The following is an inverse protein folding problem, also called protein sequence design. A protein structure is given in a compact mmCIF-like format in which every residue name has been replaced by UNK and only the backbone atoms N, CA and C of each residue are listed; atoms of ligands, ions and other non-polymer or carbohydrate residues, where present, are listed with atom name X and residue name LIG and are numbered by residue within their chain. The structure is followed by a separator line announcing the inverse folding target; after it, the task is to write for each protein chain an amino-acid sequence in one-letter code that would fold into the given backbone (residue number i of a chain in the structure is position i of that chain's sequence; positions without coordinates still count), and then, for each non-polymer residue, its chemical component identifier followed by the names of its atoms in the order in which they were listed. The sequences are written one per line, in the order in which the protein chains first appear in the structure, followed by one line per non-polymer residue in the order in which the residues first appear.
data_IF_034070384789
#
_entry.id   IF_034070384789
#
_cell.length_a   1.000
_cell.length_b   1.000
_cell.length_c   1.000
_cell.angle_alpha   90.00
_cell.angle_beta   90.00
_cell.angle_gamma   90.00
#
_symmetry.space_group_name_H-M   'P 1'
#
loop_
_entity.id
_entity.type
_entity.pdbx_description
1 polymer ?
#
# COMPACT_ATOMS: atom_id res chain seq x y z
N UNK A 1 2.67 35.46 49.85
CA UNK A 1 1.90 35.61 49.07
C UNK A 1 2.76 34.85 47.70
N UNK A 2 2.19 34.04 47.59
CA UNK A 2 3.04 32.62 46.55
C UNK A 2 2.45 32.81 45.00
N UNK A 3 2.73 32.88 44.41
CA UNK A 3 2.27 32.98 42.84
C UNK A 3 2.46 31.34 42.25
N UNK A 4 1.53 30.70 42.30
CA UNK A 4 0.84 29.66 41.52
C UNK A 4 1.06 29.54 40.21
N UNK A 5 1.46 30.04 39.22
CA UNK A 5 2.01 29.88 37.95
C UNK A 5 1.22 28.37 37.22
N UNK A 6 0.44 28.99 36.56
CA UNK A 6 -0.15 27.40 35.88
C UNK A 6 1.07 26.70 34.54
N UNK A 7 1.05 25.82 35.12
CA UNK A 7 1.74 24.61 34.36
C UNK A 7 0.98 24.18 33.05
N UNK A 8 1.18 25.36 31.87
CA UNK A 8 0.36 24.87 30.75
C UNK A 8 1.22 24.10 29.97
N UNK A 9 0.41 22.61 29.63
CA UNK A 9 1.33 21.98 28.82
C UNK A 9 0.58 22.34 27.48
N UNK A 10 1.11 22.26 26.48
CA UNK A 10 0.48 22.45 25.19
C UNK A 10 0.81 20.73 24.31
N UNK A 11 0.38 20.23 24.66
CA UNK A 11 0.64 18.55 23.41
C UNK A 11 -0.01 19.21 22.05
N UNK A 12 0.37 19.13 21.36
CA UNK A 12 0.69 19.56 19.89
C UNK A 12 0.12 17.47 19.44
N UNK A 13 -0.89 17.25 19.18
CA UNK A 13 -1.26 16.06 18.95
C UNK A 13 -1.13 16.33 17.42
N UNK A 14 0.21 15.99 16.57
CA UNK A 14 0.60 16.34 15.34
C UNK A 14 0.53 14.60 14.94
N UNK A 15 -1.10 15.07 13.91
CA UNK A 15 -1.61 14.24 13.43
C UNK A 15 -0.73 13.17 12.29
N UNK A 16 -0.66 11.64 12.34
CA UNK A 16 0.04 10.59 11.67
C UNK A 16 -0.48 10.76 10.29
N UNK A 17 0.33 10.79 9.24
CA UNK A 17 -0.02 10.88 7.68
C UNK A 17 -0.51 9.46 7.71
N UNK A 18 -1.63 9.70 7.22
CA UNK A 18 -2.29 8.25 6.77
C UNK A 18 -1.84 7.41 5.26
N UNK A 19 -1.12 6.41 5.29
CA UNK A 19 -0.82 5.70 4.36
C UNK A 19 -1.12 4.83 3.87
N UNK A 20 -1.93 4.42 2.54
CA UNK A 20 -2.17 3.50 1.89
C UNK A 20 -1.03 2.18 0.99
N UNK A 21 -1.13 1.22 1.20
CA UNK A 21 0.18 0.29 0.76
C UNK A 21 -0.50 -0.24 -0.31
N UNK A 22 0.48 0.17 -1.60
CA UNK A 22 0.01 -0.47 -2.69
C UNK A 22 0.05 -2.46 -2.67
N UNK A 23 -0.57 -2.96 -3.42
CA UNK A 23 -0.62 -4.50 -3.18
C UNK A 23 0.68 -4.98 -3.89
N UNK A 24 1.32 -4.47 -4.92
CA UNK A 24 2.74 -5.14 -5.16
C UNK A 24 4.02 -4.46 -4.36
N UNK A 25 3.94 -3.11 -3.71
CA UNK A 25 4.89 -3.20 -2.65
C UNK A 25 4.42 -3.77 -1.49
N UNK A 26 3.47 -3.81 -0.76
CA UNK A 26 3.06 -4.62 0.36
C UNK A 26 3.94 -6.51 -0.18
N UNK A 27 3.46 -7.20 -0.86
CA UNK A 27 3.85 -8.48 -1.38
C UNK A 27 5.40 -8.01 -2.03
N UNK A 28 5.73 -6.92 -2.46
CA UNK A 28 7.54 -7.35 -2.56
C UNK A 28 8.42 -7.28 -1.33
N UNK A 29 9.65 -7.58 -1.78
CA UNK A 29 10.76 -8.16 -0.83
C UNK A 29 10.87 -7.22 0.19
N UNK A 30 10.46 -5.85 0.02
CA UNK A 30 10.52 -4.64 0.93
C UNK A 30 8.94 -4.42 1.91
N UNK A 31 7.97 -4.62 0.97
CA UNK A 31 6.97 -4.39 2.02
C UNK A 31 6.95 -4.63 3.39
N UNK A 32 7.63 -6.14 4.12
CA UNK A 32 7.64 -6.21 4.96
C UNK A 32 8.37 -5.09 5.81
N UNK A 33 9.74 -4.72 5.37
CA UNK A 33 10.51 -3.70 6.45
C UNK A 33 9.78 -2.79 6.24
N UNK A 34 9.41 -2.24 4.95
CA UNK A 34 8.41 -1.04 5.30
C UNK A 34 8.32 -0.72 6.40
N UNK A 35 6.81 -1.47 6.46
CA UNK A 35 5.70 -1.45 7.38
C UNK A 35 6.68 -1.33 8.42
N UNK A 36 7.54 -2.60 8.85
CA UNK A 36 7.97 -2.46 10.45
C UNK A 36 9.26 -0.87 10.29
N UNK A 37 9.33 -0.32 10.01
CA UNK A 37 10.12 0.75 10.03
C UNK A 37 9.11 2.04 9.47
N UNK A 38 8.27 1.60 8.29
CA UNK A 38 7.18 3.38 8.60
C UNK A 38 6.45 3.42 9.50
N UNK A 39 6.15 2.31 10.29
CA UNK A 39 4.75 1.95 10.87
C UNK A 39 5.02 3.09 12.26
N UNK A 40 6.50 3.37 12.74
CA UNK A 40 6.46 4.13 13.93
C UNK A 40 6.32 5.43 13.34
N UNK A 41 6.64 5.99 12.16
CA UNK A 41 5.81 7.50 12.15
C UNK A 41 4.62 7.34 11.37
N UNK A 42 4.22 7.07 10.44
CA UNK A 42 2.69 7.09 9.24
C UNK A 42 1.84 6.17 10.38
N UNK A 43 0.60 6.18 10.08
CA UNK A 43 -0.71 5.19 9.92
C UNK A 43 -0.40 4.79 8.38
N UNK A 44 -0.23 3.60 8.66
CA UNK A 44 -0.01 2.48 7.19
C UNK A 44 -1.51 1.76 7.20
N UNK A 45 -1.85 1.94 6.22
CA UNK A 45 -3.37 1.30 5.85
C UNK A 45 -3.18 0.26 4.79
N UNK A 46 -3.81 -0.71 4.88
CA UNK A 46 -3.68 -2.12 3.99
C UNK A 46 -5.46 -2.30 3.61
N UNK A 47 -5.33 -3.06 2.29
CA UNK A 47 -7.32 -2.42 1.85
C UNK A 47 -7.32 -4.12 2.32
N UNK A 48 -8.87 -3.99 2.35
CA UNK A 48 -9.18 -5.26 3.01
C UNK A 48 -9.14 -6.89 1.79
N UNK A 49 -9.12 -6.59 0.84
CA UNK A 49 -8.54 -7.61 -0.42
C UNK A 49 -7.26 -8.39 -0.16
N UNK A 50 -6.54 -7.48 0.13
CA UNK A 50 -4.86 -7.48 0.16
C UNK A 50 -4.37 -8.10 1.30
N UNK A 51 -5.21 -7.62 2.46
CA UNK A 51 -5.04 -8.95 3.96
C UNK A 51 -5.51 -9.77 3.60
N UNK A 52 -6.43 -9.89 2.82
CA UNK A 52 -7.31 -11.09 3.02
C UNK A 52 -6.10 -12.24 2.03
N UNK A 53 -5.17 -11.60 1.49
CA UNK A 53 -3.87 -12.61 0.56
C UNK A 53 -3.55 -12.91 1.35
N UNK A 54 -2.49 -11.92 2.53
CA UNK A 54 -2.18 -12.12 3.56
C UNK A 54 -2.53 -13.11 4.37
N UNK A 55 -3.96 -13.20 4.93
CA UNK A 55 -4.32 -14.13 5.73
C UNK A 55 -4.47 -15.29 5.19
N UNK A 56 -4.94 -15.85 4.19
CA UNK A 56 -4.92 -17.13 3.14
C UNK A 56 -3.73 -17.18 2.47
N UNK A 57 -2.37 -17.55 2.86
CA UNK A 57 -1.80 -17.77 1.56
C UNK A 57 -1.76 -18.92 0.57
N UNK A 58 -2.05 -19.91 1.68
CA UNK A 58 -2.27 -21.45 0.79
C UNK A 58 -3.51 -21.61 -0.22
N UNK A 59 -4.43 -20.36 -0.06
CA UNK A 59 -5.71 -20.55 -0.85
C UNK A 59 -5.17 -19.93 -2.41
N UNK A 60 -4.05 -18.55 -2.18
CA UNK A 60 -3.80 -17.64 -2.77
C UNK A 60 -2.14 -18.04 -3.68
N UNK A 61 -1.53 -18.88 -2.92
CA UNK A 61 -0.76 -19.77 -3.77
C UNK A 61 -1.13 -20.69 -4.74
N UNK A 62 -1.93 -21.29 -4.35
CA UNK A 62 -2.62 -22.39 -5.16
C UNK A 62 -3.54 -21.55 -6.79
N UNK A 63 -4.35 -20.02 -6.36
CA UNK A 63 -4.57 -19.38 -7.61
C UNK A 63 -3.59 -19.22 -8.80
N UNK A 64 -2.22 -17.76 -7.78
CA UNK A 64 -1.35 -17.81 -8.43
C UNK A 64 -0.87 -18.96 -9.41
N UNK A 65 -0.80 -20.22 -8.95
CA UNK A 65 -0.11 -21.17 -9.98
C UNK A 65 -1.04 -21.75 -10.87
N UNK A 66 -2.17 -21.26 -10.73
CA UNK A 66 -3.43 -21.72 -11.72
C UNK A 66 -3.41 -20.62 -13.10
N UNK A 67 -3.00 -19.54 -12.26
CA UNK A 67 -2.53 -18.22 -13.16
C UNK A 67 -1.73 -18.89 -14.94
N UNK A 68 -2.85 -19.54 -15.96
CA UNK A 68 -1.79 -19.86 -16.92
C UNK A 68 -1.76 -18.28 -17.67
N UNK A 69 -0.77 -18.45 -17.99
CA UNK A 69 0.39 -16.85 -18.79
C UNK A 69 -0.41 -17.51 -20.23
N UNK A 70 -0.94 -16.12 -20.75
CA UNK A 70 -1.59 -15.94 -22.00
C UNK A 70 -0.67 -16.37 -22.74
N UNK A 71 -0.64 -16.76 -23.81
CA UNK A 71 0.33 -17.40 -24.92
C UNK A 71 1.32 -16.07 -25.32
N UNK A 72 2.65 -16.89 -24.65
CA UNK A 72 3.48 -15.61 -24.58
C UNK A 72 4.76 -15.99 -24.55
N UNK A 73 5.73 -15.70 -25.26
CA UNK A 73 6.99 -16.78 -25.29
C UNK A 73 8.25 -17.28 -23.90
N UNK A 74 8.49 -18.31 -23.87
CA UNK A 74 8.39 -19.28 -22.89
C UNK A 74 9.45 -18.55 -21.88
N UNK A 75 10.09 -17.28 -22.25
CA UNK A 75 10.69 -15.98 -21.74
C UNK A 75 9.43 -15.87 -20.49
N UNK A 76 8.43 -14.98 -20.95
CA UNK A 76 7.46 -14.73 -20.23
C UNK A 76 6.89 -15.63 -19.05
N UNK A 77 6.70 -17.15 -19.45
CA UNK A 77 6.69 -18.25 -18.11
C UNK A 77 7.23 -17.89 -17.33
N UNK A 78 8.90 -18.00 -17.35
CA UNK A 78 9.72 -18.16 -16.76
C UNK A 78 10.66 -16.69 -16.06
N UNK A 79 9.85 -15.50 -16.71
CA UNK A 79 9.75 -14.60 -15.46
C UNK A 79 8.27 -14.39 -14.57
N UNK A 80 7.23 -15.01 -14.81
CA UNK A 80 5.48 -15.36 -14.22
C UNK A 80 6.15 -16.00 -13.15
N UNK A 81 6.88 -17.29 -13.17
CA UNK A 81 7.26 -18.32 -12.62
C UNK A 81 8.10 -17.66 -11.39
N UNK A 82 9.16 -16.83 -11.56
CA UNK A 82 10.45 -16.18 -10.64
C UNK A 82 9.42 -15.42 -9.72
N UNK A 83 8.64 -14.27 -10.02
CA UNK A 83 7.56 -13.23 -9.46
C UNK A 83 6.75 -13.98 -8.59
N UNK A 84 5.83 -15.19 -8.85
CA UNK A 84 4.96 -15.57 -8.18
C UNK A 84 5.92 -16.56 -7.23
N UNK A 85 6.88 -17.21 -7.34
CA UNK A 85 7.94 -17.88 -6.11
C UNK A 85 7.59 -16.96 -5.41
N UNK A 86 8.60 -15.47 -5.89
CA UNK A 86 9.24 -14.85 -4.95
C UNK A 86 7.42 -14.28 -3.74
N UNK A 87 6.45 -13.58 -4.38
CA UNK A 87 5.55 -13.28 -4.20
C UNK A 87 5.25 -14.37 -2.78
N UNK A 88 5.39 -15.82 -2.99
CA UNK A 88 5.19 -17.39 -2.34
C UNK A 88 6.08 -16.74 -0.75
N UNK A 89 7.15 -16.41 -1.12
CA UNK A 89 8.15 -16.22 -0.16
C UNK A 89 7.53 -15.39 0.94
N UNK A 90 7.67 -14.23 0.37
CA UNK A 90 6.77 -12.77 0.96
C UNK A 90 5.58 -12.90 1.66
N UNK A 91 4.40 -13.66 1.00
CA UNK A 91 3.48 -14.04 2.16
C UNK A 91 3.85 -15.56 3.39
N UNK A 92 4.75 -15.88 3.15
CA UNK A 92 5.28 -16.49 4.40
C UNK A 92 6.05 -16.04 5.26
N UNK A 93 6.74 -14.96 4.87
CA UNK A 93 7.31 -13.75 6.03
C UNK A 93 6.25 -13.23 6.58
N UNK A 94 5.26 -12.38 6.00
CA UNK A 94 3.98 -11.94 6.65
C UNK A 94 3.41 -12.88 7.44
N UNK A 95 3.23 -14.14 7.02
CA UNK A 95 2.40 -15.33 7.89
C UNK A 95 3.66 -15.57 9.40
N UNK A 96 4.58 -15.48 9.47
CA UNK A 96 5.64 -15.42 10.37
C UNK A 96 5.61 -14.33 11.12
N UNK A 97 5.85 -13.16 10.26
CA UNK A 97 5.40 -11.83 11.59
C UNK A 97 4.13 -12.08 12.65
N UNK A 98 3.18 -12.35 11.23
CA UNK A 98 1.91 -11.86 12.07
C UNK A 98 1.62 -13.19 13.31
N UNK A 99 2.51 -14.12 12.91
CA UNK A 99 2.36 -14.85 14.51
C UNK A 99 3.21 -14.29 15.74
N UNK A 100 4.27 -13.56 15.03
CA UNK A 100 4.74 -13.10 16.25
C UNK A 100 4.61 -11.58 16.98
N UNK A 101 4.35 -11.08 15.95
CA UNK A 101 3.99 -9.42 16.31
C UNK A 101 2.92 -9.23 16.20
N UNK A 102 2.05 -8.72 17.13
CA UNK A 102 0.80 -8.13 17.31
C UNK A 102 0.48 -7.26 15.93
N UNK A 103 -0.57 -6.69 15.29
CA UNK A 103 -0.27 -5.70 14.25
C UNK A 103 -0.67 -4.34 14.96
N UNK A 104 -1.01 -4.41 16.01
CA UNK A 104 -1.00 -3.16 16.97
C UNK A 104 0.78 -2.26 17.17
N UNK A 105 1.69 -2.94 17.49
CA UNK A 105 2.58 -2.98 17.17
C UNK A 105 3.35 -2.22 15.35
N UNK A 106 2.91 -2.88 14.94
CA UNK A 106 3.36 -2.72 12.88
C UNK A 106 2.37 -1.45 13.23
N UNK A 107 1.38 -0.88 13.57
CA UNK A 107 0.40 0.46 12.77
C UNK A 107 -0.45 0.22 11.71
N UNK A 108 -0.41 -0.78 11.55
CA UNK A 108 -0.91 -1.44 10.30
C UNK A 108 -2.13 -1.75 10.59
N UNK A 109 -3.23 -0.71 9.93
CA UNK A 109 -4.77 -0.23 10.05
C UNK A 109 -5.27 -1.05 8.60
N UNK A 110 -6.26 -1.91 8.67
CA UNK A 110 -6.85 -2.23 7.64
C UNK A 110 -8.46 -2.52 7.53
N UNK A 111 -9.75 -2.63 7.01
CA UNK A 111 -11.11 -2.84 7.52
C UNK A 111 -11.40 -4.06 7.00
N UNK A 112 -11.92 -4.77 7.98
CA UNK A 112 -12.32 -6.18 7.79
C UNK A 112 -13.77 -6.22 7.61
N UNK A 113 -14.31 -7.96 6.84
CA UNK A 113 -15.72 -7.93 6.27
C UNK A 113 -17.02 -7.64 7.56
N UNK A 114 -16.75 -7.62 8.61
CA UNK A 114 -16.95 -7.04 9.92
C UNK A 114 -16.59 -6.41 10.69
N UNK A 115 -16.89 -5.13 11.47
CA UNK A 115 -16.56 -4.10 12.21
C UNK A 115 -15.59 -5.05 13.51
N UNK A 116 -16.49 -5.62 13.96
CA UNK A 116 -15.42 -6.31 14.17
C UNK A 116 -14.06 -7.39 14.71
N UNK A 117 -13.96 -7.26 12.87
CA UNK A 117 -12.81 -8.18 11.89
C UNK A 117 -11.52 -6.65 11.56
N UNK A 118 -12.42 -5.32 11.63
CA UNK A 118 -11.62 -3.87 11.73
C UNK A 118 -10.70 -3.58 12.56
N UNK A 119 -9.15 -3.64 12.03
CA UNK A 119 -8.27 -2.65 13.03
C UNK A 119 -8.05 -1.65 12.67
N UNK A 120 -8.94 -0.30 13.22
CA UNK A 120 -8.68 1.01 12.49
C UNK A 120 -8.08 1.79 13.52
N UNK A 121 -7.71 2.78 13.80
CA UNK A 121 -6.82 4.13 14.50
C UNK A 121 -7.96 4.54 15.81
N UNK A 122 -7.01 5.19 16.83
CA UNK A 122 -7.92 5.76 17.43
C UNK A 122 -8.64 6.87 17.07
N UNK A 123 -9.77 6.96 17.58
CA UNK A 123 -10.40 7.94 16.79
C UNK A 123 -10.60 8.16 15.03
N UNK A 124 -10.64 7.03 14.37
CA UNK A 124 -10.99 6.97 13.69
C UNK A 124 -12.70 6.90 13.37
N UNK A 125 -13.34 7.29 12.93
CA UNK A 125 -14.62 7.51 12.40
C UNK A 125 -15.23 6.08 11.93
N UNK A 126 -16.20 5.01 13.03
CA UNK A 126 -16.34 3.77 11.75
C UNK A 126 -17.47 4.23 11.09
N UNK A 127 -17.74 5.34 10.42
CA UNK A 127 -18.47 5.71 8.97
C UNK A 127 -17.82 5.74 7.88
N UNK A 128 -16.81 5.49 8.03
CA UNK A 128 -15.28 5.08 7.20
C UNK A 128 -15.77 3.98 6.15
N UNK A 129 -16.57 2.85 6.89
CA UNK A 129 -16.62 1.79 5.99
C UNK A 129 -18.24 1.96 4.78
N UNK A 130 -18.97 2.87 5.07
CA UNK A 130 -19.76 3.10 4.03
C UNK A 130 -19.11 3.90 2.39
N UNK A 131 -18.73 4.77 3.07
CA UNK A 131 -17.98 5.78 1.71
C UNK A 131 -16.51 4.48 0.86
N UNK A 132 -16.32 3.92 1.80
CA UNK A 132 -15.22 2.83 1.48
C UNK A 132 -16.24 1.93 0.22
N UNK A 133 -17.49 0.78 0.80
CA UNK A 133 -17.69 0.13 0.10
C UNK A 133 -18.22 0.89 -1.30
N UNK A 134 -19.04 2.10 -1.10
CA UNK A 134 -19.42 2.62 -1.98
C UNK A 134 -18.67 2.55 -3.31
N UNK A 135 -17.57 3.41 -3.04
CA UNK A 135 -16.21 3.66 -3.63
C UNK A 135 -16.16 2.38 -4.17
N UNK A 136 -15.64 1.23 -3.47
CA UNK A 136 -15.20 0.14 -4.12
C UNK A 136 -16.31 -0.39 -4.84
N UNK A 137 -17.39 -0.55 -4.70
CA UNK A 137 -18.50 -0.75 -5.38
C UNK A 137 -18.06 0.02 -6.89
N UNK A 138 -18.33 1.14 -6.74
CA UNK A 138 -18.24 1.70 -8.14
C UNK A 138 -16.95 2.00 -8.74
N UNK A 139 -16.03 1.62 -8.20
CA UNK A 139 -14.75 0.87 -8.96
C UNK A 139 -14.69 -0.18 -9.97
N UNK A 140 -15.87 -1.13 -8.95
CA UNK A 140 -15.93 -2.52 -9.52
C UNK A 140 -17.01 -2.39 -10.73
N UNK A 141 -17.98 -1.59 -10.78
CA UNK A 141 -18.87 -1.64 -11.75
C UNK A 141 -18.07 -0.70 -13.10
N UNK A 142 -17.16 0.09 -12.77
CA UNK A 142 -16.29 0.21 -14.20
C UNK A 142 -15.24 -0.47 -14.16
N UNK A 143 -15.17 -1.98 -14.17
CA UNK A 143 -14.24 -2.74 -14.36
C UNK A 143 -15.02 -3.59 -15.43
N UNK A 144 -14.04 -3.41 -16.58
CA UNK A 144 -14.59 -4.46 -17.87
C UNK A 144 -14.18 -6.21 -17.40
N UNK A 145 -15.40 -6.97 -17.77
CA UNK A 145 -15.33 -8.46 -17.62
C UNK A 145 -14.35 -9.23 -18.51
N UNK A 146 -13.76 -8.23 -19.31
CA UNK A 146 -12.97 -8.67 -20.53
C UNK A 146 -11.42 -9.07 -20.66
N UNK A 147 -10.56 -8.50 -19.49
CA UNK A 147 -9.59 -9.03 -18.86
C UNK A 147 -9.41 -10.06 -17.99
N UNK A 148 -8.47 -11.34 -18.14
CA UNK A 148 -8.63 -12.10 -17.15
C UNK A 148 -7.94 -11.33 -16.08
N UNK A 149 -8.90 -11.23 -15.28
CA UNK A 149 -8.19 -10.51 -13.84
C UNK A 149 -7.22 -10.07 -13.19
N UNK A 150 -6.31 -9.62 -13.26
CA UNK A 150 -4.93 -9.68 -12.39
C UNK A 150 -5.52 -10.54 -10.72
N UNK A 151 -5.20 -11.19 -10.04
CA UNK A 151 -5.24 -11.17 -8.85
C UNK A 151 -5.46 -10.59 -7.53
N UNK A 152 -4.23 -9.37 -8.28
CA UNK A 152 -4.27 -8.16 -7.34
C UNK A 152 -5.49 -7.18 -7.95
N UNK A 153 -5.98 -7.10 -8.92
CA UNK A 153 -7.07 -6.21 -9.29
C UNK A 153 -8.25 -5.39 -7.72
N UNK A 154 -8.61 -6.60 -7.14
CA UNK A 154 -9.63 -6.18 -6.72
C UNK A 154 -8.84 -5.66 -5.12
N UNK A 155 -7.73 -5.89 -4.85
CA UNK A 155 -6.62 -5.32 -3.59
C UNK A 155 -6.22 -4.24 -4.29
N UNK A 156 -5.79 -3.80 -5.39
CA UNK A 156 -5.90 -2.46 -6.04
C UNK A 156 -7.11 -1.60 -6.23
N UNK A 157 -8.73 -2.25 -6.29
CA UNK A 157 -9.84 -1.49 -6.06
C UNK A 157 -10.00 -1.25 -4.75
N UNK A 158 -9.29 -1.71 -4.03
CA UNK A 158 -10.19 -1.46 -2.19
C UNK A 158 -8.89 -0.68 -1.70
N UNK A 159 -7.83 -0.79 -2.42
CA UNK A 159 -6.50 0.13 -1.98
C UNK A 159 -6.90 2.18 -2.35
N UNK A 160 -7.55 2.04 -3.97
CA UNK A 160 -8.09 3.38 -4.52
C UNK A 160 -9.01 3.59 -3.71
N UNK A 161 -10.11 2.99 -3.61
CA UNK A 161 -11.24 3.50 -2.48
C UNK A 161 -10.76 3.54 -1.36
N UNK A 162 -10.02 3.05 -0.50
CA UNK A 162 -9.76 3.41 1.18
C UNK A 162 -8.67 4.39 0.84
N UNK A 163 -8.18 5.02 -0.08
CA UNK A 163 -7.29 5.78 -0.20
C UNK A 163 -8.83 7.21 -0.67
N UNK A 164 -9.29 7.14 -0.99
CA UNK A 164 -10.65 8.23 -1.44
C UNK A 164 -11.38 8.54 -0.07
N UNK A 165 -11.57 6.96 0.41
CA UNK A 165 -12.31 7.58 1.62
C UNK A 165 -11.32 8.05 2.61
N UNK A 166 -10.38 7.94 2.99
CA UNK A 166 -9.53 8.55 4.11
C UNK A 166 -9.33 10.00 3.94
N UNK A 167 -9.83 11.00 2.47
CA UNK A 167 -9.64 12.03 2.32
C UNK A 167 -7.94 12.66 1.86
N UNK A 168 -7.41 12.55 3.04
CA UNK A 168 -5.68 12.76 3.04
C UNK A 168 -5.29 11.56 2.46
N UNK A 169 -5.06 10.91 2.71
CA UNK A 169 -4.23 9.65 2.30
C UNK A 169 -3.28 9.66 1.25
N UNK A 170 -2.14 9.61 1.09
CA UNK A 170 -1.44 8.79 -0.27
C UNK A 170 -1.40 7.52 -0.37
N UNK A 171 -0.81 6.70 -1.34
CA UNK A 171 -0.37 5.41 -1.78
C UNK A 171 0.61 5.30 -1.95
N UNK A 172 1.61 4.89 -0.91
CA UNK A 172 2.75 4.36 -1.30
C UNK A 172 3.19 2.95 -1.81
N UNK A 173 4.04 3.46 -3.24
CA UNK A 173 4.33 1.84 -4.42
C UNK A 173 5.54 2.90 -4.60
N UNK A 174 5.95 1.68 -5.35
CA UNK A 174 7.36 1.71 -5.78
C UNK A 174 7.36 1.43 -7.22
N UNK A 175 8.23 1.91 -8.26
CA UNK A 175 8.55 1.92 -9.87
C UNK A 175 8.72 0.04 -9.68
N UNK A 176 8.35 -0.28 -11.40
CA UNK A 176 8.25 -1.62 -11.58
C UNK A 176 9.96 -1.58 -11.81
N UNK A 177 10.84 -2.12 -11.59
CA UNK A 177 12.16 -2.33 -11.92
C UNK A 177 12.33 -3.38 -13.49
N UNK A 178 12.49 -2.70 -14.54
CA UNK A 178 12.95 -3.80 -15.63
C UNK A 178 14.15 -4.51 -15.85
N UNK A 179 14.30 -5.18 -16.02
CA UNK A 179 15.74 -5.66 -16.14
C UNK A 179 16.77 -4.85 -16.40
N UNK A 180 16.38 -3.63 -17.09
CA UNK A 180 16.89 -2.58 -17.70
C UNK A 180 17.53 -1.82 -17.38
N UNK A 181 16.70 -1.56 -16.08
CA UNK A 181 16.77 -0.43 -14.78
C UNK A 181 16.11 1.03 -15.40
N UNK A 182 15.51 0.81 -16.21
CA UNK A 182 14.45 1.87 -17.19
C UNK A 182 12.83 2.05 -16.31
N UNK A 183 13.33 3.46 -15.27
CA UNK A 183 12.01 3.69 -14.29
C UNK A 183 10.77 4.42 -14.82
N UNK A 184 10.66 3.94 -16.67
CA UNK A 184 9.60 5.01 -17.10
C UNK A 184 8.39 4.63 -17.36
N UNK A 185 8.29 3.05 -16.46
CA UNK A 185 7.12 2.51 -16.51
C UNK A 185 6.14 3.23 -15.44
N UNK A 186 4.61 3.05 -15.52
CA UNK A 186 4.30 3.75 -14.49
C UNK A 186 4.21 2.24 -13.24
N UNK A 187 3.49 2.70 -12.03
CA UNK A 187 3.18 1.79 -11.10
C UNK A 187 1.79 1.09 -11.71
N UNK A 188 1.72 -0.51 -11.55
CA UNK A 188 0.83 -0.91 -11.92
C UNK A 188 -0.33 -0.56 -11.60
N UNK A 189 -0.94 0.38 -10.17
CA UNK A 189 -2.03 0.86 -9.36
C UNK A 189 -2.48 1.82 -11.05
N UNK A 190 -1.66 2.66 -11.56
CA UNK A 190 -1.67 3.54 -12.30
C UNK A 190 -2.68 3.24 -13.25
N UNK A 191 -1.87 2.10 -13.63
CA UNK A 191 -2.45 1.43 -15.25
C UNK A 191 -4.29 0.84 -14.95
N UNK A 192 -3.98 0.21 -13.64
CA UNK A 192 -5.78 -0.23 -13.43
C UNK A 192 -6.47 0.94 -13.05
N UNK A 193 -6.06 2.07 -12.35
CA UNK A 193 -6.95 3.70 -12.42
C UNK A 193 -7.30 3.83 -13.71
N UNK A 194 -5.86 3.63 -15.16
CA UNK A 194 -6.61 4.27 -15.71
C UNK A 194 -7.70 3.37 -16.65
N UNK A 195 -7.56 1.93 -16.36
CA UNK A 195 -8.64 1.29 -16.71
C UNK A 195 -10.20 1.62 -16.21
N UNK A 196 -10.08 1.88 -15.07
CA UNK A 196 -11.53 3.04 -14.42
C UNK A 196 -12.00 3.82 -14.86
N UNK A 197 -11.01 4.28 -15.86
CA UNK A 197 -11.37 5.48 -15.83
C UNK A 197 -10.87 7.24 -15.19
N UNK A 198 -9.80 6.65 -14.51
CA UNK A 198 -9.24 7.62 -13.24
C UNK A 198 -7.81 8.12 -13.75
N UNK A 199 -7.37 9.01 -14.36
CA UNK A 199 -6.88 9.84 -15.19
C UNK A 199 -5.27 9.65 -14.20
N UNK A 200 -4.20 8.71 -14.92
CA UNK A 200 -2.72 8.84 -13.88
C UNK A 200 -2.37 9.63 -14.58
N UNK A 201 -1.83 10.92 -13.59
CA UNK A 201 -0.63 11.89 -14.24
C UNK A 201 0.84 11.74 -13.51
N UNK A 202 1.50 11.96 -13.98
CA UNK A 202 3.01 12.17 -13.44
C UNK A 202 3.17 13.60 -12.94
N UNK A 203 3.23 13.96 -11.94
CA UNK A 203 3.37 15.03 -11.65
C UNK A 203 5.14 15.51 -11.61
N UNK A 204 5.22 16.62 -12.04
CA UNK A 204 6.08 17.19 -12.28
C UNK A 204 7.20 17.11 -11.25
N UNK A 205 8.90 17.02 -10.84
CA UNK A 205 9.60 17.27 -10.20
C UNK A 205 9.87 18.09 -9.95
N UNK A 206 9.37 19.53 -10.59
CA UNK A 206 9.47 20.99 -10.20
C UNK A 206 8.04 21.35 -9.32
N UNK A 207 7.32 20.80 -9.67
CA UNK A 207 6.18 21.26 -8.60
C UNK A 207 6.06 21.30 -6.77
N UNK A 208 6.11 22.25 -6.38
CA UNK A 208 6.20 22.80 -4.68
C UNK A 208 5.81 21.99 -4.38
N UNK A 209 4.69 21.57 -4.30
CA UNK A 209 3.91 20.67 -3.40
C UNK A 209 4.76 19.41 -3.58
N UNK A 210 4.95 18.70 -4.71
CA UNK A 210 5.39 17.41 -4.88
C UNK A 210 6.86 17.32 -4.12
N UNK A 211 7.49 18.70 -4.38
CA UNK A 211 8.78 18.55 -3.39
C UNK A 211 8.63 18.42 -2.53
N UNK A 212 8.00 19.27 -1.46
CA UNK A 212 7.65 19.33 0.11
C UNK A 212 7.18 17.88 0.23
N UNK A 213 6.19 17.32 0.12
CA UNK A 213 6.06 15.91 -0.13
C UNK A 213 7.09 14.72 0.19
N UNK A 214 7.75 14.83 -1.18
CA UNK A 214 8.76 13.87 -1.46
C UNK A 214 10.10 14.08 -0.24
N UNK A 215 10.70 15.16 -0.22
CA UNK A 215 11.85 15.79 0.85
C UNK A 215 11.26 15.15 2.47
N UNK A 216 9.38 15.48 2.61
CA UNK A 216 9.31 15.08 4.00
C UNK A 216 9.14 13.33 4.05
N UNK A 217 8.70 12.75 3.42
CA UNK A 217 9.19 11.15 3.05
C UNK A 217 10.43 10.88 3.14
N UNK A 218 11.67 11.81 2.30
CA UNK A 218 12.41 11.34 2.40
C UNK A 218 13.50 11.31 3.32
N UNK A 219 13.13 12.05 4.03
CA UNK A 219 13.23 12.85 5.87
C UNK A 219 12.91 11.82 6.89
N UNK A 220 11.54 11.17 6.75
CA UNK A 220 10.64 9.88 7.54
C UNK A 220 11.47 8.65 6.95
N UNK A 221 12.34 8.28 5.66
CA UNK A 221 12.68 7.27 5.33
C UNK A 221 14.15 6.87 5.85
N UNK A 222 15.16 8.04 6.29
CA UNK A 222 15.93 8.51 6.35
C UNK A 222 16.15 8.33 8.41
N UNK A 223 15.33 8.69 8.69
CA UNK A 223 14.87 9.47 10.86
C UNK A 223 14.50 7.70 10.97
N UNK A 224 13.74 6.85 9.72
CA UNK A 224 13.46 5.04 10.21
C UNK A 224 14.19 4.02 9.70
N UNK A 225 15.79 4.82 9.47
CA UNK A 225 16.67 3.89 9.05
C UNK A 225 16.58 3.12 8.16
N UNK A 226 16.03 3.30 7.10
CA UNK A 226 15.12 3.16 6.17
C UNK A 226 16.62 3.06 4.65
N UNK A 227 17.25 4.24 4.35
CA UNK A 227 18.32 4.00 3.66
C UNK A 227 19.41 3.47 3.84
N UNK A 228 20.12 3.27 5.46
CA UNK A 228 21.12 2.16 5.23
C UNK A 228 20.71 0.73 4.80
N UNK A 229 19.36 0.53 4.53
CA UNK A 229 19.35 -0.53 4.02
C UNK A 229 18.86 -0.78 2.35
N UNK A 230 19.64 0.38 1.70
CA UNK A 230 19.19 0.44 0.47
C UNK A 230 20.55 1.00 -0.35
N UNK A 231 21.14 0.56 -1.51
CA UNK A 231 22.07 0.87 -2.54
C UNK A 231 21.08 1.21 -3.43
N UNK A 232 20.76 2.21 -4.14
CA UNK A 232 20.80 3.10 -4.60
C UNK A 232 19.57 2.88 -5.84
N UNK A 233 18.21 2.49 -6.16
CA UNK A 233 17.57 1.98 -7.30
C UNK A 233 15.92 2.25 -7.38
N UNK A 234 15.20 2.71 -5.56
CA UNK A 234 13.72 3.18 -5.50
C UNK A 234 13.71 4.65 -5.54
N UNK A 235 12.78 4.89 -6.54
CA UNK A 235 12.01 6.49 -6.97
C UNK A 235 10.22 5.93 -6.36
N UNK A 236 10.27 6.43 -4.96
CA UNK A 236 8.81 6.29 -4.22
C UNK A 236 8.07 7.74 -4.92
N UNK A 237 6.57 7.38 -5.48
CA UNK A 237 6.18 8.02 -5.41
C UNK A 237 4.59 8.09 -4.84
N UNK A 238 4.42 9.44 -4.12
CA UNK A 238 3.15 9.49 -3.44
C UNK A 238 1.91 9.90 -4.82
N UNK A 239 0.81 9.33 -4.69
CA UNK A 239 -0.39 9.72 -5.37
C UNK A 239 -1.79 10.45 -4.64
N UNK A 240 -1.85 11.89 -4.91
CA UNK A 240 -2.87 12.55 -4.23
C UNK A 240 -3.60 13.27 -5.68
N UNK A 241 -4.93 12.50 -5.51
CA UNK A 241 -5.91 13.00 -6.28
C UNK A 241 -6.80 14.40 -6.46
#
# INVERSE_FOLDING_TARGET
MATLSPNVSITVNQRRWSCVLDPNLFLSHYGLLLVQLLGEVLELWVARELWQIVDNPNFYGKQLALTIPRIGSEQALECQTVVDQNRMQVLKRWESVRSQTPPTQLNLFWIGDKPGESFLPDGVNPQLLEPWEALAQSLEERSQPSNPSNMLTPAFRDTAALTAALGCAFILTYPPTDNRGDTKHPPEICLVLEEWGIPCQQVDSLDAIAAIERETLLQLMISTGFSNSYGQGCTWRSFTW
#
